data_IF_475531215857
#
_entry.id   IF_475531215857
#
_cell.length_a   1.000
_cell.length_b   1.000
_cell.length_c   1.000
_cell.angle_alpha   90.00
_cell.angle_beta   90.00
_cell.angle_gamma   90.00
#
_symmetry.space_group_name_H-M   'P 1'
#
loop_
_entity.id
_entity.type
_entity.pdbx_description
1 polymer ?
#
# COMPACT_ATOMS: atom_id res chain seq x y z
N UNK A 1 11.91 4.57 5.79
CA UNK A 1 12.58 3.78 5.06
C UNK A 1 11.92 2.18 5.30
N UNK A 2 12.15 1.20 4.12
CA UNK A 2 12.12 -0.07 3.69
C UNK A 2 12.08 -0.70 5.62
N UNK A 3 13.29 -0.75 6.09
CA UNK A 3 13.20 -1.85 7.49
C UNK A 3 12.56 -1.06 8.61
N UNK A 4 11.96 0.22 8.53
CA UNK A 4 11.48 0.52 9.46
C UNK A 4 9.77 -0.26 8.92
N UNK A 5 9.67 0.29 8.28
CA UNK A 5 8.25 -0.71 7.53
C UNK A 5 8.25 -2.00 7.76
N UNK A 6 9.43 -2.78 7.49
CA UNK A 6 9.28 -4.33 7.85
C UNK A 6 8.83 -4.54 9.53
N UNK A 7 9.81 -3.89 9.50
CA UNK A 7 9.63 -4.12 11.66
C UNK A 7 8.49 -3.89 12.14
N UNK A 8 7.44 -2.54 11.66
CA UNK A 8 6.10 -2.04 11.34
C UNK A 8 5.34 -3.97 11.45
N UNK A 9 5.54 -4.14 9.85
CA UNK A 9 4.69 -5.14 9.79
C UNK A 9 4.73 -6.35 10.28
N UNK A 10 6.46 -6.24 11.01
CA UNK A 10 6.63 -7.88 11.90
C UNK A 10 5.82 -7.74 12.97
N UNK A 11 5.31 -6.60 13.50
CA UNK A 11 4.95 -6.51 14.89
C UNK A 11 3.76 -6.45 14.69
N UNK A 12 2.51 -6.40 13.63
CA UNK A 12 1.14 -6.42 13.45
C UNK A 12 0.58 -7.46 13.03
N UNK A 13 2.01 -7.90 12.42
CA UNK A 13 1.32 -9.58 11.91
C UNK A 13 1.34 -10.70 13.05
N UNK A 14 2.18 -10.00 14.24
CA UNK A 14 1.67 -11.27 15.11
C UNK A 14 0.47 -11.20 16.05
N UNK A 15 -0.56 -9.97 15.64
CA UNK A 15 -1.40 -10.03 16.54
C UNK A 15 -2.55 -9.89 15.50
N UNK A 16 -2.61 -9.56 13.87
CA UNK A 16 -3.55 -9.31 13.00
C UNK A 16 -3.46 -10.66 12.66
N UNK A 17 -5.32 -10.88 11.86
CA UNK A 17 -5.65 -11.91 11.09
C UNK A 17 -5.02 -11.78 9.47
N UNK A 18 -5.46 -10.76 9.05
CA UNK A 18 -5.04 -9.88 8.28
C UNK A 18 -4.82 -7.91 8.31
N UNK A 19 -3.70 -7.48 7.06
CA UNK A 19 -3.00 -6.58 7.53
C UNK A 19 -3.69 -5.22 5.66
N UNK A 20 -4.07 -4.86 6.45
CA UNK A 20 -3.75 -3.40 5.47
C UNK A 20 -2.84 -2.32 5.28
N UNK A 21 -2.11 -2.20 4.45
CA UNK A 21 -1.45 -0.91 4.17
C UNK A 21 -1.89 0.13 3.33
N UNK A 22 -1.79 0.87 3.56
CA UNK A 22 -2.01 2.22 2.35
C UNK A 22 -0.97 3.48 2.89
N UNK A 23 -0.21 4.23 1.79
CA UNK A 23 0.46 5.20 1.96
C UNK A 23 1.14 5.60 0.26
N UNK A 24 1.96 6.38 0.99
CA UNK A 24 2.81 7.52 -0.14
C UNK A 24 4.51 6.44 0.22
N UNK A 25 4.59 5.64 -0.41
CA UNK A 25 5.84 4.76 -0.44
C UNK A 25 7.33 5.26 -0.86
N UNK A 26 6.79 6.23 -2.19
CA UNK A 26 7.68 6.88 -2.86
C UNK A 26 8.93 5.82 -3.50
N UNK A 27 8.26 4.78 -4.00
CA UNK A 27 9.00 3.63 -4.95
C UNK A 27 8.07 3.42 -6.04
N UNK A 28 8.26 3.47 -7.40
CA UNK A 28 7.76 2.91 -8.45
C UNK A 28 7.57 1.78 -8.49
N UNK A 29 6.45 1.15 -8.62
CA UNK A 29 6.28 -0.44 -8.36
C UNK A 29 5.68 -0.41 -10.10
N UNK A 30 6.33 0.26 -10.89
CA UNK A 30 6.20 0.38 -12.31
C UNK A 30 7.18 -0.57 -12.77
N UNK A 31 8.05 0.39 -12.29
CA UNK A 31 9.39 0.06 -12.10
C UNK A 31 10.16 -1.65 -11.80
N UNK A 32 10.43 -2.29 -12.81
CA UNK A 32 10.82 -4.00 -12.80
C UNK A 32 12.20 -3.35 -12.55
N UNK A 33 13.61 -2.99 -12.95
CA UNK A 33 14.45 -2.95 -12.18
C UNK A 33 15.13 -2.20 -11.08
N UNK A 34 14.24 -1.28 -10.61
CA UNK A 34 14.51 -0.40 -9.13
C UNK A 34 15.05 -1.45 -8.24
N UNK A 35 15.50 -0.86 -7.60
CA UNK A 35 15.90 -1.34 -5.90
C UNK A 35 15.06 -1.64 -4.92
N UNK A 36 14.42 -0.32 -5.11
CA UNK A 36 13.28 -0.77 -3.73
C UNK A 36 12.79 -1.08 -4.73
N UNK A 37 12.07 -1.29 -5.76
CA UNK A 37 10.78 -2.19 -6.42
C UNK A 37 11.13 -3.18 -6.00
N UNK A 38 12.19 -4.35 -5.82
CA UNK A 38 12.44 -5.61 -5.78
C UNK A 38 12.59 -5.97 -4.33
N UNK A 39 12.97 -4.80 -3.67
CA UNK A 39 12.82 -5.09 -2.11
C UNK A 39 11.20 -4.92 -0.92
N UNK A 40 10.66 -4.03 -2.18
CA UNK A 40 9.27 -4.17 -2.11
C UNK A 40 8.29 -5.53 -2.20
N UNK A 41 8.96 -5.86 -3.53
CA UNK A 41 8.29 -7.52 -4.09
C UNK A 41 8.32 -7.84 -2.99
N UNK A 42 9.85 -8.22 -2.57
CA UNK A 42 10.26 -9.09 -1.13
C UNK A 42 9.46 -8.85 -0.39
N UNK A 43 9.46 -8.07 0.72
CA UNK A 43 8.71 -7.94 1.30
C UNK A 43 7.34 -8.11 1.54
N UNK A 44 6.54 -7.46 0.11
CA UNK A 44 5.06 -8.10 0.13
C UNK A 44 4.87 -9.56 0.02
N UNK A 45 6.22 -10.13 -0.48
CA UNK A 45 5.87 -11.60 -0.74
C UNK A 45 6.08 -12.55 0.92
N UNK A 46 7.27 -11.89 1.52
CA UNK A 46 7.62 -12.34 3.16
C UNK A 46 6.64 -11.99 4.19
N UNK A 47 5.29 -11.27 3.91
CA UNK A 47 4.07 -10.91 4.19
C UNK A 47 2.86 -11.34 4.12
N UNK A 48 2.86 -12.17 2.78
CA UNK A 48 1.66 -12.81 2.09
C UNK A 48 0.90 -11.84 1.69
N UNK A 49 1.38 -9.79 1.20
CA UNK A 49 0.67 -9.16 0.59
C UNK A 49 0.57 -8.82 -0.84
N UNK A 50 -0.41 -8.47 -1.28
CA UNK A 50 -0.35 -7.65 -2.52
C UNK A 50 -0.75 -6.74 -2.43
N UNK A 51 0.01 -5.41 -4.24
CA UNK A 51 -0.57 -4.08 -3.99
C UNK A 51 -1.51 -4.20 -4.76
N UNK A 52 -3.02 -3.78 -4.67
CA UNK A 52 -4.10 -3.74 -5.18
C UNK A 52 -4.44 -2.62 -5.97
N UNK A 53 -3.94 -1.48 -6.34
CA UNK A 53 -3.81 -0.55 -7.04
C UNK A 53 -2.98 -0.76 -8.65
N UNK A 54 -3.67 -0.63 -9.27
CA UNK A 54 -3.18 -1.05 -11.17
C UNK A 54 -2.74 0.26 -11.48
N UNK A 55 -3.21 1.55 -11.36
CA UNK A 55 -3.19 2.55 -12.11
C UNK A 55 -2.46 3.12 -11.43
N UNK A 56 -1.35 4.23 -12.47
CA UNK A 56 -0.66 5.22 -11.66
C UNK A 56 -0.87 6.23 -10.76
N UNK A 57 -0.08 6.79 -10.03
CA UNK A 57 -0.62 7.43 -8.67
C UNK A 57 -0.02 8.99 -8.65
N UNK A 58 1.08 8.96 -9.42
CA UNK A 58 1.19 9.76 -9.79
C UNK A 58 1.87 10.81 -11.33
N UNK A 59 0.88 11.52 -11.29
CA UNK A 59 0.60 11.95 -12.87
C UNK A 59 1.79 13.20 -13.15
N UNK A 60 2.85 13.36 -13.80
CA UNK A 60 3.42 14.48 -13.93
C UNK A 60 3.56 14.85 -15.56
N UNK A 61 3.94 16.01 -16.10
CA UNK A 61 3.86 16.51 -18.02
C UNK A 61 4.70 15.42 -18.47
N UNK A 62 5.84 14.61 -17.64
CA UNK A 62 6.88 13.99 -18.32
C UNK A 62 6.78 12.15 -17.68
N UNK A 63 5.83 12.03 -16.91
CA UNK A 63 5.94 10.55 -16.37
C UNK A 63 4.89 10.37 -15.58
N UNK A 64 5.01 8.97 -15.67
CA UNK A 64 3.84 8.30 -14.64
C UNK A 64 4.03 7.33 -13.69
N UNK A 65 3.88 7.33 -12.77
CA UNK A 65 4.05 6.13 -11.52
C UNK A 65 3.42 5.75 -10.60
N UNK A 66 3.55 4.96 -10.16
CA UNK A 66 2.36 3.96 -9.20
C UNK A 66 3.76 4.25 -7.84
N UNK A 67 2.90 4.97 -6.39
CA UNK A 67 4.36 5.46 -5.68
C UNK A 67 3.07 4.99 -4.15
N UNK A 68 2.10 5.74 -4.41
CA UNK A 68 1.00 5.77 -3.64
C UNK A 68 0.32 4.16 -3.49
N UNK A 69 0.87 2.98 -2.29
CA UNK A 69 0.21 2.27 -3.04
C UNK A 69 -0.93 1.25 -1.89
N UNK A 70 -1.23 0.49 -1.82
CA UNK A 70 -2.91 -0.63 -1.03
C UNK A 70 -1.94 -1.55 -0.84
N UNK A 71 -1.78 -2.08 -0.38
CA UNK A 71 -1.11 -3.67 0.02
C UNK A 71 -2.02 -3.98 1.03
N UNK A 72 -2.33 -5.27 0.81
CA UNK A 72 -3.51 -6.41 1.64
C UNK A 72 -3.05 -7.35 1.53
N UNK A 73 -3.52 -8.10 2.69
CA UNK A 73 -3.19 -9.57 2.85
C UNK A 73 -3.94 -10.28 1.57
N UNK A 74 -3.58 -11.26 1.08
CA UNK A 74 -4.04 -12.05 0.16
C UNK A 74 -5.43 -12.86 0.20
N UNK A 75 -5.96 -13.10 1.78
CA UNK A 75 -6.90 -13.08 2.02
C UNK A 75 -8.05 -12.29 2.27
N UNK A 76 -7.66 -10.54 1.91
CA UNK A 76 -8.65 -9.69 2.26
C UNK A 76 -9.41 -9.88 1.11
N UNK A 77 -10.79 -9.94 1.00
CA UNK A 77 -11.49 -9.47 0.05
C UNK A 77 -11.74 -8.23 -0.59
N UNK A 78 -11.36 -7.52 -1.98
CA UNK A 78 -10.83 -6.27 -2.77
C UNK A 78 -12.33 -6.82 -3.38
N UNK A 79 -13.10 -5.37 -3.19
CA UNK A 79 -14.57 -5.29 -3.95
C UNK A 79 -13.98 -4.46 -5.12
N UNK A 80 -13.31 -3.81 -4.96
CA UNK A 80 -13.07 -2.29 -5.65
C UNK A 80 -11.71 -1.70 -5.56
N UNK A 81 -10.74 -1.09 -6.53
CA UNK A 81 -10.07 -0.22 -5.90
C UNK A 81 -10.24 0.80 -7.60
N UNK A 82 -10.25 2.00 -7.03
CA UNK A 82 -9.52 3.06 -8.03
C UNK A 82 -8.54 4.08 -7.23
N UNK A 83 -8.52 4.77 -8.26
CA UNK A 83 -7.82 6.19 -8.31
C UNK A 83 -8.50 7.30 -8.89
N UNK A 84 -8.10 7.98 -8.26
CA UNK A 84 -9.04 9.70 -8.34
C UNK A 84 -8.51 10.50 -8.39
N UNK A 85 -8.25 11.64 -9.46
CA UNK A 85 -7.66 12.90 -9.50
C UNK A 85 -8.33 13.82 -8.91
N UNK A 86 -8.62 13.46 -7.61
CA UNK A 86 -9.66 14.57 -6.70
C UNK A 86 -9.05 15.71 -6.58
N UNK A 87 -7.89 16.29 -6.85
CA UNK A 87 -7.58 17.41 -6.86
C UNK A 87 -6.53 17.98 -7.71
N UNK A 88 -6.87 18.72 -9.02
CA UNK A 88 -6.24 19.62 -10.06
C UNK A 88 -5.14 20.41 -9.54
N UNK A 89 -4.71 20.46 -8.49
CA UNK A 89 -3.19 21.30 -7.83
C UNK A 89 -2.19 20.19 -7.52
N UNK A 90 -2.18 18.62 -7.36
CA UNK A 90 -1.61 17.77 -7.43
C UNK A 90 -1.37 16.99 -8.53
N UNK A 91 -0.02 16.79 -8.34
CA UNK A 91 0.56 15.50 -9.40
C UNK A 91 0.37 14.40 -8.64
N UNK A 92 -0.71 14.00 -7.67
CA UNK A 92 -0.87 12.82 -6.79
C UNK A 92 -2.81 12.71 -7.01
N UNK A 93 -2.58 11.29 -7.49
CA UNK A 93 -4.15 10.93 -7.49
C UNK A 93 -4.60 10.48 -6.12
N UNK A 94 -5.54 10.53 -5.58
CA UNK A 94 -5.71 9.52 -4.52
C UNK A 94 -6.22 8.35 -4.70
N UNK A 95 -6.19 7.54 -4.03
CA UNK A 95 -6.16 5.71 -3.84
C UNK A 95 -7.65 5.46 -3.04
N UNK A 96 -8.42 4.87 -3.19
CA UNK A 96 -9.07 4.01 -2.55
C UNK A 96 -9.72 2.32 -3.12
N UNK A 97 -9.97 1.99 -1.64
CA UNK A 97 -10.27 0.68 -2.02
C UNK A 97 -11.51 0.50 -1.03
N UNK A 98 -11.99 -0.51 -1.78
CA UNK A 98 -13.63 -1.39 -0.91
C UNK A 98 -13.11 -2.70 -0.88
N UNK A 99 -13.36 -2.96 0.94
CA UNK A 99 -13.15 -4.28 1.42
C UNK A 99 -14.62 -5.26 1.87
N UNK A 100 -14.40 -6.29 1.47
CA UNK A 100 -15.23 -7.06 2.74
C UNK A 100 -15.05 -7.30 4.05
N UNK A 101 -15.53 -7.00 5.28
CA UNK A 101 -14.72 -7.70 6.35
C UNK A 101 -15.30 -8.54 7.08
N UNK A 102 -15.48 -9.95 7.33
CA UNK A 102 -16.63 -10.87 7.67
C UNK A 102 -15.59 -10.64 9.33
N UNK A 103 -16.89 -10.42 10.39
CA UNK A 103 -17.15 -9.94 11.53
C UNK A 103 -16.51 -10.82 12.68
N UNK A 104 -15.31 -11.82 12.35
CA UNK A 104 -14.65 -12.37 13.19
C UNK A 104 -12.80 -12.17 12.35
N UNK A 105 -13.01 -11.66 11.82
CA UNK A 105 -11.20 -11.70 11.53
C UNK A 105 -10.70 -9.95 12.07
N UNK A 106 -9.73 -10.20 12.85
CA UNK A 106 -8.69 -8.81 13.25
C UNK A 106 -8.03 -8.00 11.77
N UNK A 107 -8.33 -6.97 11.70
CA UNK A 107 -8.09 -6.32 10.39
C UNK A 107 -7.16 -5.13 11.18
N UNK A 108 -5.90 -4.98 11.31
CA UNK A 108 -5.05 -4.00 11.25
C UNK A 108 -4.41 -3.43 9.98
N UNK A 109 -5.02 -1.92 10.01
CA UNK A 109 -5.03 -0.95 8.81
C UNK A 109 -3.81 0.30 9.53
N UNK A 110 -2.45 -0.08 8.51
CA UNK A 110 -1.57 0.82 8.55
C UNK A 110 -1.69 2.01 7.72
N UNK A 111 -1.53 3.18 8.09
CA UNK A 111 -1.10 4.61 7.05
C UNK A 111 0.09 4.78 7.46
N UNK A 112 0.51 5.02 5.78
CA UNK A 112 1.94 5.54 5.49
C UNK A 112 2.19 6.72 5.19
N UNK A 113 2.27 7.93 6.10
CA UNK A 113 3.07 9.12 5.20
C UNK A 113 4.83 9.38 4.93
N UNK A 114 5.11 9.91 4.32
CA UNK A 114 6.71 10.34 4.13
C UNK A 114 7.50 9.94 5.15
N UNK A 115 7.17 10.24 5.74
CA UNK A 115 7.86 10.37 7.58
C UNK A 115 7.18 9.32 8.82
N UNK A 116 6.18 8.83 8.86
CA UNK A 116 5.50 7.94 9.64
C UNK A 116 4.44 7.09 9.64
N UNK A 117 4.31 6.35 9.81
CA UNK A 117 3.42 4.94 10.35
C UNK A 117 2.28 5.35 11.50
N UNK A 118 0.58 5.18 10.87
CA UNK A 118 -0.18 5.20 11.62
C UNK A 118 -1.15 4.01 11.39
N UNK A 119 -1.47 3.64 12.76
CA UNK A 119 -2.20 2.64 13.20
C UNK A 119 -3.50 3.11 13.14
N UNK A 120 -4.86 2.62 12.30
CA UNK A 120 -6.09 2.74 13.14
C UNK A 120 -6.19 1.22 13.76
N UNK A 121 -7.35 1.63 14.37
CA UNK A 121 -8.15 0.24 15.45
C UNK A 121 -9.35 0.62 15.22
#
# INVERSE_FOLDING_TARGET
>A
DLGHFEACLSEVACYSDFIVCMGDFNINMLSQTDIGTKQMKSLMSLFSLRQVVDSPTRITCSSESLIDLILASSGVDIVETFTCDAFSISNHCAVCCATLVETVASIASLFISQSKIYFAR
#
